data_IF_068177280441
#
_entry.id   IF_068177280441
#
_cell.length_a   1.000
_cell.length_b   1.000
_cell.length_c   1.000
_cell.angle_alpha   90.00
_cell.angle_beta   90.00
_cell.angle_gamma   90.00
#
_symmetry.space_group_name_H-M   'P 1'
#
loop_
_entity.id
_entity.type
_entity.pdbx_description
1 polymer ?
#
# COMPACT_ATOMS: atom_id res chain seq x y z
N UNK A 1 4.59 -17.44 20.38
CA UNK A 1 3.71 -18.87 19.24
C UNK A 1 3.65 -17.93 18.32
N UNK A 2 4.05 -18.21 17.10
CA UNK A 2 3.99 -17.37 15.85
C UNK A 2 3.48 -18.47 14.86
N UNK A 3 2.28 -18.22 14.15
CA UNK A 3 1.72 -19.32 13.24
C UNK A 3 1.75 -18.25 12.11
N UNK A 4 1.63 -19.20 10.84
CA UNK A 4 2.01 -18.30 9.42
C UNK A 4 0.78 -19.44 8.63
N UNK A 5 -0.08 -18.24 7.63
CA UNK A 5 -0.91 -19.37 6.45
C UNK A 5 -1.15 -18.59 5.39
N UNK A 6 -1.11 -19.15 4.35
CA UNK A 6 -2.03 -18.79 2.83
C UNK A 6 -3.06 -17.97 3.35
N UNK A 7 -3.87 -16.77 2.69
CA UNK A 7 -5.20 -16.33 2.84
C UNK A 7 -6.04 -17.20 3.09
N UNK A 8 -5.92 -18.15 1.25
CA UNK A 8 -7.03 -18.76 1.04
C UNK A 8 -7.06 -20.31 2.00
N UNK A 9 -6.02 -20.76 3.04
CA UNK A 9 -6.01 -21.58 4.32
C UNK A 9 -6.04 -21.31 5.17
N UNK A 10 -6.24 -19.86 5.76
CA UNK A 10 -6.16 -19.17 6.76
C UNK A 10 -7.39 -19.77 7.77
N UNK A 11 -6.81 -20.59 8.73
CA UNK A 11 -8.00 -20.59 10.15
C UNK A 11 -8.19 -19.69 11.45
N UNK A 12 -7.80 -18.89 11.62
CA UNK A 12 -7.43 -17.83 12.23
C UNK A 12 -7.67 -16.45 12.20
N UNK A 13 -7.69 -15.46 12.74
CA UNK A 13 -7.94 -14.40 12.72
C UNK A 13 -6.19 -13.52 12.39
N UNK A 14 -5.51 -12.74 11.69
CA UNK A 14 -4.30 -12.38 11.34
C UNK A 14 -4.14 -11.24 11.85
N UNK A 15 -2.84 -11.22 12.68
CA UNK A 15 -2.58 -10.06 13.68
C UNK A 15 -1.96 -9.48 12.01
N UNK A 16 -1.28 -9.74 11.48
CA UNK A 16 -1.04 -8.67 10.36
C UNK A 16 -0.95 -9.76 9.31
N UNK A 17 -1.31 -9.05 7.72
CA UNK A 17 -1.72 -10.03 7.07
C UNK A 17 -0.41 -9.31 5.95
N UNK A 18 0.67 -10.16 5.28
CA UNK A 18 1.26 -9.79 4.32
C UNK A 18 0.68 -9.89 2.92
N UNK A 19 0.95 -9.06 2.15
CA UNK A 19 1.15 -9.29 0.61
C UNK A 19 1.80 -9.17 -0.25
N UNK A 20 2.64 -9.77 -1.39
CA UNK A 20 3.21 -9.56 -2.58
C UNK A 20 2.44 -9.17 -3.64
N UNK A 21 2.90 -7.53 -3.71
CA UNK A 21 2.55 -6.58 -5.40
C UNK A 21 3.39 -6.16 -5.96
N UNK A 22 3.47 -5.83 -7.31
CA UNK A 22 3.81 -5.13 -7.93
C UNK A 22 3.29 -3.41 -7.57
N UNK A 23 4.29 -2.71 -8.35
CA UNK A 23 3.81 -1.13 -7.78
C UNK A 23 2.60 -0.39 -8.14
N UNK A 24 2.27 -1.67 -9.04
CA UNK A 24 0.59 -1.25 -9.69
C UNK A 24 -0.19 -1.60 -8.88
N UNK A 25 -0.16 -2.26 -8.31
CA UNK A 25 -1.16 -3.15 -6.84
C UNK A 25 -0.57 -2.35 -5.85
N UNK A 26 0.91 -2.11 -5.74
CA UNK A 26 1.00 -1.44 -4.33
C UNK A 26 0.48 -0.17 -3.99
N UNK A 27 0.73 0.22 -5.12
CA UNK A 27 -0.26 2.10 -5.10
C UNK A 27 -2.03 2.07 -4.81
N UNK A 28 -2.45 0.45 -5.36
CA UNK A 28 -3.87 0.79 -5.06
C UNK A 28 -4.29 0.38 -3.44
N UNK A 29 -3.04 -0.59 -3.14
CA UNK A 29 -3.23 -0.94 -1.67
C UNK A 29 -3.12 0.24 -0.17
N UNK A 30 -2.10 0.94 -1.02
CA UNK A 30 -1.53 2.10 -0.30
C UNK A 30 -2.60 3.36 -0.16
N UNK A 31 -3.07 3.11 -1.49
CA UNK A 31 -4.58 4.34 -1.64
C UNK A 31 -5.51 4.06 -0.81
N UNK A 32 -5.85 2.94 -0.98
CA UNK A 32 -7.10 2.60 0.14
C UNK A 32 -6.70 2.68 1.35
N UNK A 33 -5.08 2.41 1.75
CA UNK A 33 -5.39 2.95 3.17
C UNK A 33 -5.59 4.67 3.81
N UNK A 34 -4.91 5.47 2.71
CA UNK A 34 -5.03 6.75 2.99
C UNK A 34 -6.55 6.98 2.69
N UNK A 35 -7.43 6.62 1.64
CA UNK A 35 -8.75 6.92 1.02
C UNK A 35 -9.39 7.85 2.04
N UNK A 36 -9.81 7.37 3.11
CA UNK A 36 -10.65 7.72 4.10
C UNK A 36 -10.16 8.51 5.14
N UNK A 37 -8.36 7.94 5.20
CA UNK A 37 -8.19 8.81 6.74
C UNK A 37 -6.84 9.55 6.50
N UNK A 38 -6.39 9.22 5.36
CA UNK A 38 -5.46 11.03 5.08
C UNK A 38 -4.23 10.29 5.60
N UNK A 39 -4.27 8.73 6.41
CA UNK A 39 -2.68 8.68 6.80
C UNK A 39 -1.45 8.96 5.62
N UNK A 40 -0.33 9.11 6.29
CA UNK A 40 0.68 9.18 5.70
C UNK A 40 1.59 7.78 5.54
N UNK A 41 2.01 7.46 4.23
CA UNK A 41 2.75 6.76 4.20
C UNK A 41 4.05 6.64 4.88
N UNK A 42 4.01 5.54 5.62
CA UNK A 42 5.68 5.47 6.41
C UNK A 42 5.97 3.66 6.31
N UNK A 43 7.43 4.08 6.57
CA UNK A 43 7.64 2.65 6.45
C UNK A 43 9.28 2.59 7.19
N UNK A 44 9.46 1.61 7.70
CA UNK A 44 10.51 1.05 8.55
C UNK A 44 11.14 -0.36 8.28
N UNK A 45 12.36 -0.22 7.91
CA UNK A 45 13.26 -1.44 7.74
C UNK A 45 15.00 -0.89 8.20
N UNK A 46 15.32 -2.22 7.27
CA UNK A 46 16.97 -2.33 7.28
C UNK A 46 17.33 -2.86 6.73
N UNK A 47 18.75 -2.92 5.73
CA UNK A 47 18.89 -3.94 4.99
C UNK A 47 19.13 -5.50 5.36
N UNK A 48 19.78 -5.30 6.31
CA UNK A 48 19.87 -6.76 7.40
C UNK A 48 18.88 -7.37 8.14
N UNK A 49 17.85 -6.73 8.53
CA UNK A 49 16.46 -7.32 8.91
C UNK A 49 15.52 -7.06 8.44
N UNK A 50 15.38 -6.43 7.10
CA UNK A 50 13.86 -6.16 6.79
C UNK A 50 13.22 -7.13 6.84
N UNK A 51 13.80 -8.62 6.67
CA UNK A 51 12.38 -10.10 7.02
C UNK A 51 12.14 -9.84 8.23
N UNK A 52 12.74 -8.86 9.37
CA UNK A 52 12.09 -9.09 10.66
C UNK A 52 11.63 -7.60 10.56
N UNK A 53 11.55 -6.93 10.21
CA UNK A 53 11.04 -5.86 10.30
C UNK A 53 9.15 -5.80 9.47
N UNK A 54 9.28 -6.44 8.51
CA UNK A 54 7.59 -6.58 8.02
C UNK A 54 7.26 -7.08 8.60
N UNK A 55 7.32 -7.71 9.96
CA UNK A 55 6.27 -8.38 11.17
C UNK A 55 6.31 -7.73 12.11
N UNK A 56 7.77 -7.42 12.58
CA UNK A 56 7.79 -6.78 14.12
C UNK A 56 7.20 -5.13 13.99
N UNK A 57 7.07 -4.51 12.69
CA UNK A 57 6.91 -3.14 12.93
C UNK A 57 5.36 -2.92 13.12
N UNK A 58 4.82 -3.80 12.06
CA UNK A 58 3.21 -3.68 11.93
C UNK A 58 2.75 -4.32 13.20
N UNK A 59 3.22 -5.39 13.77
CA UNK A 59 2.54 -6.00 14.69
C UNK A 59 2.98 -4.88 16.24
N UNK A 60 3.49 -4.35 16.34
CA UNK A 60 4.17 -3.34 17.71
C UNK A 60 3.67 -2.20 17.65
N UNK A 61 3.57 -1.46 16.43
CA UNK A 61 3.10 -0.33 16.49
C UNK A 61 1.30 0.05 16.10
N UNK A 62 1.14 -1.02 15.28
CA UNK A 62 -0.34 -1.03 14.56
C UNK A 62 -0.32 -0.15 13.01
N UNK A 63 0.94 0.46 12.85
CA UNK A 63 1.24 0.71 11.22
C UNK A 63 1.50 -0.07 10.15
N UNK A 64 0.92 0.54 8.91
CA UNK A 64 1.09 -0.18 7.67
C UNK A 64 2.50 -0.19 7.71
N UNK A 65 3.55 -1.30 6.68
CA UNK A 65 4.56 -1.15 6.81
C UNK A 65 4.36 -1.40 4.81
N UNK A 66 5.50 -0.93 4.14
CA UNK A 66 5.90 -1.90 3.04
C UNK A 66 7.47 -1.44 2.64
N UNK A 67 7.79 -2.72 2.38
CA UNK A 67 9.22 -3.16 1.89
C UNK A 67 9.64 -3.23 0.38
N UNK A 68 10.92 -2.99 -0.49
CA UNK A 68 11.06 -3.31 -1.23
C UNK A 68 12.20 -4.47 -1.09
N UNK A 69 12.11 -5.75 -1.68
CA UNK A 69 12.60 -6.98 -1.19
C UNK A 69 14.13 -6.43 -1.18
N UNK A 70 14.54 -6.20 -2.77
CA UNK A 70 15.83 -5.45 -3.25
C UNK A 70 16.43 -4.89 -2.87
N UNK A 71 15.98 -4.19 -1.54
CA UNK A 71 16.93 -3.60 -0.62
C UNK A 71 16.93 -3.94 0.72
N UNK A 72 16.67 -5.32 0.70
CA UNK A 72 16.91 -6.23 1.81
C UNK A 72 18.05 -7.42 1.65
N UNK A 73 19.39 -7.43 2.26
CA UNK A 73 20.44 -8.21 1.57
C UNK A 73 19.76 -9.24 1.53
N UNK A 74 19.40 -9.76 2.61
CA UNK A 74 18.70 -11.47 2.84
C UNK A 74 17.81 -12.01 1.42
N UNK A 75 17.34 -11.30 1.37
CA UNK A 75 15.60 -11.22 0.42
C UNK A 75 16.49 -11.60 -0.98
N UNK A 76 17.70 -10.31 -1.11
CA UNK A 76 18.02 -9.95 -2.28
C UNK A 76 18.65 -11.30 -3.33
N UNK A 77 19.78 -11.74 -1.72
CA UNK A 77 20.71 -12.51 -2.42
C UNK A 77 20.51 -13.92 -2.75
N UNK A 78 18.94 -14.17 -1.62
CA UNK A 78 17.87 -15.49 -2.36
C UNK A 78 17.12 -15.40 -3.09
N UNK A 79 17.29 -14.47 -3.97
CA UNK A 79 16.03 -13.90 -4.97
C UNK A 79 14.68 -14.71 -4.49
N UNK A 80 14.65 -14.39 -3.01
CA UNK A 80 13.10 -14.83 -2.60
C UNK A 80 11.69 -14.00 -3.31
N UNK A 81 11.88 -13.39 -4.32
CA UNK A 81 10.62 -12.44 -4.64
C UNK A 81 11.32 -11.85 -5.95
N UNK A 82 10.38 -11.71 -7.07
CA UNK A 82 10.71 -11.36 -8.47
C UNK A 82 11.09 -9.42 -8.09
N UNK A 83 12.08 -9.57 -9.46
CA UNK A 83 11.96 -7.79 -9.42
C UNK A 83 11.16 -7.60 -9.58
N UNK A 84 11.27 -5.61 -8.83
CA UNK A 84 10.12 -5.08 -9.04
C UNK A 84 9.37 -5.55 -7.76
N UNK A 85 9.24 -6.46 -7.56
CA UNK A 85 8.17 -6.79 -6.36
C UNK A 85 8.31 -5.62 -4.86
N UNK A 86 7.21 -5.40 -4.35
CA UNK A 86 6.81 -4.91 -3.24
C UNK A 86 6.05 -5.91 -2.53
N UNK A 87 6.56 -5.78 -0.84
CA UNK A 87 6.03 -6.33 0.12
C UNK A 87 5.10 -5.70 0.95
N UNK A 88 3.54 -5.72 1.58
CA UNK A 88 3.22 -4.69 1.91
C UNK A 88 2.75 -5.57 3.42
N UNK A 89 2.78 -5.18 4.92
CA UNK A 89 2.20 -5.32 5.96
C UNK A 89 1.08 -5.22 6.23
N UNK A 90 -0.04 -4.88 6.47
CA UNK A 90 -0.72 -4.59 7.17
C UNK A 90 -1.47 -4.90 8.29
N UNK A 91 -0.82 -4.25 9.43
CA UNK A 91 -1.56 -4.90 10.80
C UNK A 91 -3.57 -5.26 11.22
N UNK A 92 -3.90 -5.73 11.52
CA UNK A 92 -5.16 -6.37 11.78
C UNK A 92 -6.25 -5.15 11.56
N UNK A 93 -6.24 -4.23 12.64
CA UNK A 93 -6.97 -2.74 12.64
C UNK A 93 -6.73 -2.32 11.53
N UNK A 94 -6.58 -2.04 10.55
CA UNK A 94 -6.50 -1.77 8.92
C UNK A 94 -6.70 -2.51 7.84
N UNK A 95 -7.15 -3.64 8.25
CA UNK A 95 -7.55 -4.92 7.44
C UNK A 95 -9.03 -3.89 7.05
N UNK A 96 -9.91 -3.77 7.89
CA UNK A 96 -11.78 -3.64 7.49
C UNK A 96 -11.25 -2.36 7.02
N UNK A 97 -10.65 -1.32 7.60
CA UNK A 97 -11.02 -0.16 6.68
C UNK A 97 -10.06 -0.16 5.65
N UNK A 98 -8.94 -0.98 4.88
CA UNK A 98 -8.37 -1.02 3.25
C UNK A 98 -9.50 -1.83 2.81
N UNK A 99 -10.09 -2.67 3.24
CA UNK A 99 -11.03 -3.59 2.44
C UNK A 99 -12.36 -2.90 1.85
N UNK A 100 -13.03 -1.62 2.93
CA UNK A 100 -13.93 -1.33 2.63
C UNK A 100 -13.10 -0.01 1.36
N UNK A 101 -12.34 0.39 1.97
CA UNK A 101 -11.63 1.46 1.13
C UNK A 101 -11.58 1.34 -0.12
N UNK A 102 -10.76 -0.04 -0.67
CA UNK A 102 -11.30 -0.99 -1.56
C UNK A 102 -12.66 -1.18 -2.68
N UNK A 103 -13.55 -1.15 -1.86
CA UNK A 103 -14.79 -1.70 -2.00
C UNK A 103 -15.26 -0.09 -2.62
N UNK A 104 -15.13 0.97 -1.80
CA UNK A 104 -15.99 2.16 -2.94
C UNK A 104 -15.24 2.84 -3.34
N UNK A 105 -13.68 3.26 -3.17
CA UNK A 105 -12.99 4.01 -4.27
C UNK A 105 -12.94 3.43 -5.42
N UNK A 106 -12.51 4.21 -6.36
CA UNK A 106 -12.54 4.20 -7.96
C UNK A 106 -11.17 3.65 -8.19
N UNK A 107 -10.74 2.16 -8.08
CA UNK A 107 -9.84 1.48 -8.11
C UNK A 107 -8.77 1.74 -9.16
N UNK A 108 -9.54 1.64 -10.46
CA UNK A 108 -8.56 2.45 -12.05
C UNK A 108 -8.92 4.02 -11.72
N UNK A 109 -8.14 5.09 -11.51
CA UNK A 109 -7.70 6.21 -12.12
C UNK A 109 -7.54 6.45 -13.31
N UNK A 110 -8.36 7.85 -13.98
CA UNK A 110 -8.28 7.74 -15.49
C UNK A 110 -6.58 8.29 -15.75
N UNK A 111 -6.54 9.15 -14.71
CA UNK A 111 -5.12 9.97 -14.88
C UNK A 111 -4.15 8.86 -14.24
N UNK A 112 -3.98 8.12 -14.03
CA UNK A 112 -2.85 6.82 -13.88
C UNK A 112 -2.47 6.48 -15.01
N UNK A 113 -3.86 6.35 -16.69
CA UNK A 113 -3.36 5.47 -17.34
C UNK A 113 -2.51 6.24 -18.35
N UNK A 114 -2.58 7.52 -18.50
CA UNK A 114 -0.84 8.07 -19.35
C UNK A 114 -1.06 9.56 -18.88
N UNK A 115 0.03 10.07 -19.25
CA UNK A 115 0.74 11.29 -18.48
C UNK A 115 -0.81 12.27 -19.57
N UNK A 116 -1.12 12.26 -21.02
CA UNK A 116 -2.62 12.63 -21.03
C UNK A 116 -3.66 13.24 -20.61
N UNK A 117 -4.09 12.01 -20.12
CA UNK A 117 -5.17 11.88 -19.01
C UNK A 117 -5.63 12.20 -17.76
N UNK A 118 -3.95 12.53 -17.27
CA UNK A 118 -3.93 13.31 -16.32
C UNK A 118 -3.67 14.84 -16.48
N UNK A 119 -3.05 15.11 -17.31
CA UNK A 119 -3.20 16.85 -18.06
C UNK A 119 -4.40 17.17 -17.90
N UNK A 120 -5.43 15.96 -18.88
CA UNK A 120 -6.90 16.76 -19.18
C UNK A 120 -7.59 16.76 -17.82
N UNK A 121 -7.44 16.04 -17.00
CA UNK A 121 -8.10 15.70 -15.65
C UNK A 121 -7.97 16.93 -15.45
N UNK A 122 -6.21 17.26 -14.96
CA UNK A 122 -5.60 18.34 -13.73
C UNK A 122 -6.17 19.72 -13.84
N UNK A 123 -6.03 20.09 -15.83
CA UNK A 123 -6.69 20.91 -16.31
C UNK A 123 -8.26 21.36 -15.84
N UNK A 124 -9.14 20.63 -16.16
CA UNK A 124 -10.68 20.74 -15.40
C UNK A 124 -10.83 20.81 -14.46
N UNK A 125 -9.76 20.65 -13.01
CA UNK A 125 -9.77 20.62 -11.86
C UNK A 125 -9.50 22.10 -11.47
N UNK A 126 -8.20 22.68 -12.23
CA UNK A 126 -7.52 23.87 -12.16
C UNK A 126 -8.73 25.03 -12.85
N UNK A 127 -9.46 24.40 -14.12
CA UNK A 127 -10.59 25.22 -14.24
C UNK A 127 -11.81 25.52 -13.19
N UNK A 128 -12.33 24.65 -12.83
CA UNK A 128 -13.40 24.76 -11.56
C UNK A 128 -12.84 25.47 -10.78
N UNK A 129 -11.59 25.99 -10.12
CA UNK A 129 -11.20 26.47 -8.73
C UNK A 129 -10.87 28.04 -9.51
N UNK A 130 -10.54 28.17 -10.45
CA UNK A 130 -10.40 29.69 -11.15
C UNK A 130 -12.39 29.89 -10.84
N UNK A 131 -12.56 29.24 -12.26
CA UNK A 131 -14.57 29.85 -11.49
C UNK A 131 -14.48 29.99 -10.45
N UNK A 132 -14.31 29.06 -9.21
CA UNK A 132 -15.15 29.17 -8.00
C UNK A 132 -14.59 30.37 -7.38
N UNK A 133 -13.14 30.76 -7.64
CA UNK A 133 -12.45 32.07 -6.48
C UNK A 133 -12.99 33.50 -7.52
N UNK A 134 -12.92 33.35 -8.30
CA UNK A 134 -14.00 34.37 -9.20
C UNK A 134 -15.46 34.92 -8.77
N UNK A 135 -16.01 34.01 -8.34
CA UNK A 135 -17.55 33.96 -7.44
C UNK A 135 -17.36 33.32 -6.21
N UNK A 136 -16.54 34.46 -4.82
CA UNK A 136 -17.05 34.36 -3.81
C UNK A 136 -18.13 34.62 -3.13
#
# INVERSE_FOLDING_TARGET
YVAFSPLDKLTFEPDVLIITATAGQAEIVMRAMSYSTGELYNSKTTPVMGCAWIYIYPYQTGKVNYLIPEMVHGMKGRELFAEGSLLIAIPYQWIPIITENLREMKIHLPSHANKQQYLVEFEDIIGDLVQKSGNP
#
